data_IF_407021987776
#
_entry.id   IF_407021987776
#
_cell.length_a   1.000
_cell.length_b   1.000
_cell.length_c   1.000
_cell.angle_alpha   90.00
_cell.angle_beta   90.00
_cell.angle_gamma   90.00
#
_symmetry.space_group_name_H-M   'P 1'
#
loop_
_entity.id
_entity.type
_entity.pdbx_description
1 polymer ?
#
# COMPACT_ATOMS: atom_id res chain seq x y z
N UNK A 1 12.03 7.23 11.84
CA UNK A 1 11.66 6.00 11.94
C UNK A 1 10.42 5.37 11.24
N UNK A 2 10.40 4.01 11.21
CA UNK A 2 9.40 2.98 10.40
C UNK A 2 8.20 3.77 10.89
N UNK A 3 7.26 4.20 9.97
CA UNK A 3 5.86 4.87 10.00
C UNK A 3 5.11 4.38 10.76
N UNK A 4 4.40 5.05 11.66
CA UNK A 4 3.36 4.14 12.53
C UNK A 4 1.95 3.74 11.40
N UNK A 5 2.09 4.42 10.51
CA UNK A 5 0.72 4.01 9.73
C UNK A 5 1.28 2.79 8.55
N UNK A 6 2.63 2.57 8.61
CA UNK A 6 3.30 1.57 7.69
C UNK A 6 2.48 0.40 7.05
N UNK A 7 2.05 -0.43 8.18
CA UNK A 7 1.29 -1.21 7.61
C UNK A 7 -0.53 -1.35 7.91
N UNK A 8 -0.69 -0.22 7.30
CA UNK A 8 -2.32 0.08 7.30
C UNK A 8 -2.90 0.71 5.71
N UNK A 9 -3.30 0.01 5.53
CA UNK A 9 -4.10 0.19 3.38
C UNK A 9 -5.27 0.80 3.56
N UNK A 10 -5.49 1.89 2.63
CA UNK A 10 -6.84 2.50 2.59
C UNK A 10 -7.67 1.10 1.79
N UNK A 11 -9.17 1.73 2.01
CA UNK A 11 -10.54 0.84 1.36
C UNK A 11 -10.16 1.34 -0.22
N UNK A 12 -10.52 0.42 -1.27
CA UNK A 12 -10.16 0.27 -2.14
C UNK A 12 -11.83 0.40 -3.16
N UNK A 13 -12.31 1.30 -3.61
CA UNK A 13 -14.14 0.79 -4.00
C UNK A 13 -13.74 1.28 -5.58
N UNK A 14 -14.52 0.82 -6.54
CA UNK A 14 -14.81 1.06 -7.90
C UNK A 14 -15.68 2.68 -7.99
N UNK A 15 -15.61 3.01 -8.94
CA UNK A 15 -16.24 4.39 -9.57
C UNK A 15 -16.01 4.08 -11.20
N UNK A 16 -17.08 3.98 -11.77
CA UNK A 16 -17.28 3.35 -13.44
C UNK A 16 -16.36 2.20 -13.71
N UNK A 17 -15.80 1.51 -13.21
CA UNK A 17 -14.88 0.36 -12.96
C UNK A 17 -13.27 0.89 -12.86
N UNK A 18 -13.28 2.07 -12.50
CA UNK A 18 -11.64 3.08 -12.19
C UNK A 18 -11.34 1.99 -10.30
N UNK A 19 -10.69 2.20 -9.71
CA UNK A 19 -10.24 1.94 -8.47
C UNK A 19 -10.30 3.80 -7.86
N UNK A 20 -10.73 3.83 -6.79
CA UNK A 20 -10.81 4.91 -6.07
C UNK A 20 -10.49 4.28 -4.47
N UNK A 21 -10.07 5.28 -3.60
CA UNK A 21 -9.81 5.34 -2.32
C UNK A 21 -11.21 5.63 -1.66
N UNK A 22 -11.29 4.58 -0.30
CA UNK A 22 -12.81 5.22 0.40
C UNK A 22 -11.84 5.85 1.76
N UNK A 23 -12.20 7.06 2.12
CA UNK A 23 -12.07 7.73 3.32
C UNK A 23 -13.04 7.56 4.03
N UNK A 24 -13.37 6.36 5.50
CA UNK A 24 -13.96 6.38 6.21
C UNK A 24 -14.72 7.45 7.37
N UNK A 25 -13.91 8.22 7.17
CA UNK A 25 -14.61 9.39 8.27
C UNK A 25 -15.28 10.58 7.38
N UNK A 26 -14.96 10.97 6.41
CA UNK A 26 -16.09 11.58 5.39
C UNK A 26 -17.12 10.83 4.73
N UNK A 27 -16.78 9.25 5.20
CA UNK A 27 -17.72 9.02 3.83
C UNK A 27 -17.70 9.55 2.87
N UNK A 28 -16.69 9.53 1.71
CA UNK A 28 -16.21 9.89 0.70
C UNK A 28 -14.59 8.94 -0.32
N UNK A 29 -15.42 9.48 -1.55
CA UNK A 29 -14.46 8.63 -2.41
C UNK A 29 -13.17 9.45 -3.36
N UNK A 30 -11.92 9.27 -3.08
CA UNK A 30 -11.07 10.05 -3.47
C UNK A 30 -10.55 9.54 -4.77
N UNK A 31 -9.42 10.66 -5.47
CA UNK A 31 -8.48 9.58 -6.25
C UNK A 31 -7.56 8.80 -6.29
N UNK A 32 -7.46 7.82 -6.73
CA UNK A 32 -6.06 6.70 -6.41
C UNK A 32 -4.86 7.75 -6.26
N UNK A 33 -4.59 8.27 -6.24
CA UNK A 33 -2.96 8.97 -5.87
C UNK A 33 -2.26 8.57 -4.66
N UNK A 34 -1.14 8.78 -5.25
CA UNK A 34 -0.13 8.26 -4.01
C UNK A 34 0.00 8.70 -2.96
N UNK A 35 -0.21 10.28 -2.40
CA UNK A 35 -0.03 10.89 -1.33
C UNK A 35 -1.26 11.06 -0.78
N UNK A 36 -2.68 10.69 -1.59
CA UNK A 36 -3.98 10.24 -0.87
C UNK A 36 -3.80 9.02 0.20
N UNK A 37 -2.69 7.96 -0.63
CA UNK A 37 -2.71 6.69 -0.10
C UNK A 37 -2.04 6.86 1.15
N UNK A 38 -1.29 7.52 1.07
CA UNK A 38 -0.53 8.02 2.42
C UNK A 38 -1.11 8.21 3.48
N UNK A 39 -2.00 9.34 3.57
CA UNK A 39 -2.89 10.02 4.45
C UNK A 39 -4.13 9.36 4.40
N UNK A 40 -4.55 8.01 3.69
CA UNK A 40 -5.67 7.55 4.08
C UNK A 40 -4.80 5.83 4.90
N UNK A 41 -3.45 5.88 4.70
CA UNK A 41 -3.17 5.18 5.87
C UNK A 41 -2.92 5.09 7.25
N UNK A 42 -2.69 6.45 7.33
CA UNK A 42 -2.92 7.28 8.69
C UNK A 42 -4.50 7.40 9.17
N UNK A 43 -5.15 7.64 8.24
CA UNK A 43 -6.66 7.27 8.64
C UNK A 43 -7.23 5.82 8.97
N UNK A 44 -6.79 4.82 9.01
CA UNK A 44 -6.90 3.28 9.03
C UNK A 44 -6.32 3.39 10.58
N UNK A 45 -5.21 3.77 10.49
CA UNK A 45 -4.64 3.35 11.72
C UNK A 45 -4.95 3.91 12.88
N UNK A 46 -5.37 5.54 12.89
CA UNK A 46 -6.14 6.54 13.53
C UNK A 46 -7.37 5.62 13.77
N UNK A 47 -7.48 5.36 13.20
CA UNK A 47 -9.26 4.27 13.80
C UNK A 47 -8.82 3.00 14.38
N UNK A 48 -8.13 2.28 13.96
CA UNK A 48 -7.71 0.50 14.24
C UNK A 48 -7.46 0.97 15.17
N UNK A 49 -5.74 1.68 15.61
CA UNK A 49 -4.69 1.32 16.56
C UNK A 49 -5.22 2.62 17.55
N UNK A 50 -5.33 3.57 17.73
CA UNK A 50 -5.84 4.49 18.55
C UNK A 50 -6.87 4.81 19.18
N UNK A 51 -7.34 5.39 20.41
CA UNK A 51 -8.54 5.98 20.82
C UNK A 51 -9.05 7.19 20.26
N UNK A 52 -8.43 7.67 19.42
CA UNK A 52 -8.39 8.90 18.60
C UNK A 52 -10.02 9.04 18.22
N UNK A 53 -10.74 10.10 18.21
CA UNK A 53 -12.07 9.76 17.81
C UNK A 53 -12.42 10.09 16.74
N UNK A 54 -13.09 9.65 15.68
CA UNK A 54 -13.19 10.08 14.32
C UNK A 54 -13.59 11.60 14.19
N UNK A 55 -14.17 11.72 14.86
CA UNK A 55 -15.14 13.48 14.74
C UNK A 55 -13.98 14.44 15.52
N UNK A 56 -12.57 13.92 15.77
CA UNK A 56 -11.77 14.95 16.06
C UNK A 56 -10.41 15.06 14.99
N UNK A 57 -10.55 14.24 13.39
CA UNK A 57 -9.50 14.11 12.81
C UNK A 57 -10.32 15.15 11.26
N UNK A 58 -9.36 16.32 11.29
CA UNK A 58 -9.85 16.98 10.74
C UNK A 58 -9.06 16.74 9.19
N UNK A 59 -9.92 16.52 8.10
CA UNK A 59 -8.85 15.77 6.74
C UNK A 59 -9.49 17.34 5.54
N UNK A 60 -8.19 17.53 4.77
CA UNK A 60 -8.21 18.70 3.95
C UNK A 60 -8.91 19.99 4.84
N UNK A 61 -7.66 19.94 6.00
CA UNK A 61 -8.36 20.94 6.76
C UNK A 61 -8.13 22.39 5.95
N UNK A 62 -9.08 23.70 5.92
CA UNK A 62 -8.45 24.73 5.08
C UNK A 62 -7.80 25.53 6.41
N UNK A 63 -6.28 26.15 5.65
CA UNK A 63 -5.26 26.96 6.66
C UNK A 63 -5.56 28.30 5.88
N UNK A 64 -5.85 29.40 6.07
CA UNK A 64 -5.62 30.54 5.72
C UNK A 64 -4.33 31.08 6.06
N UNK A 65 -3.18 31.30 5.05
CA UNK A 65 -1.97 32.00 5.40
C UNK A 65 -2.28 33.58 5.40
N UNK A 66 -1.48 34.04 6.29
CA UNK A 66 -2.06 35.68 6.16
C UNK A 66 -1.46 36.64 5.40
N UNK A 67 -0.92 35.73 4.39
CA UNK A 67 0.12 36.26 2.76
C UNK A 67 -0.85 35.95 1.86
N UNK A 68 -1.11 34.79 1.74
CA UNK A 68 -1.44 33.54 0.68
C UNK A 68 -2.84 34.07 -0.12
N UNK A 69 -2.79 34.70 -1.71
CA UNK A 69 -4.13 34.53 -2.29
C UNK A 69 -4.99 33.43 -2.34
N UNK A 70 -4.15 32.05 -2.18
CA UNK A 70 -5.43 30.94 -1.92
C UNK A 70 -5.05 30.39 -0.40
N UNK A 71 -6.24 29.52 -0.38
CA UNK A 71 -6.31 28.99 0.86
C UNK A 71 -5.58 27.49 1.17
N UNK A 72 -4.50 27.04 1.60
CA UNK A 72 -3.90 26.02 1.86
C UNK A 72 -4.86 24.93 2.67
N UNK A 73 -4.27 23.69 2.50
CA UNK A 73 -4.93 22.86 3.35
C UNK A 73 -3.62 21.50 3.64
N UNK A 74 -4.29 21.56 4.99
CA UNK A 74 -3.18 20.51 6.10
C UNK A 74 -3.98 19.35 5.61
N UNK A 75 -3.26 18.20 5.34
CA UNK A 75 -3.55 17.01 5.05
C UNK A 75 -4.29 16.39 6.10
N UNK A 76 -3.96 16.26 7.53
CA UNK A 76 -4.67 15.90 8.47
C UNK A 76 -4.77 16.55 9.76
N UNK A 77 -5.22 16.92 10.57
CA UNK A 77 -5.29 17.91 11.83
C UNK A 77 -5.84 16.89 13.11
N UNK A 78 -5.39 16.84 14.04
CA UNK A 78 -5.96 15.79 14.94
C UNK A 78 -5.85 16.95 15.87
N UNK A 79 -7.31 17.06 16.15
CA UNK A 79 -7.89 17.72 17.82
C UNK A 79 -8.13 17.15 19.27
N UNK A 80 -7.85 18.42 19.86
CA UNK A 80 -8.08 17.75 21.62
C UNK A 80 -9.63 18.10 21.60
N UNK A 81 -9.70 17.58 23.05
CA UNK A 81 -11.42 17.41 23.97
C UNK A 81 -11.83 18.73 23.11
N UNK A 82 -11.23 20.08 22.97
CA UNK A 82 -11.79 21.69 23.84
C UNK A 82 -11.56 22.04 22.15
N UNK A 83 -11.10 20.97 20.87
CA UNK A 83 -11.39 21.24 19.71
C UNK A 83 -9.91 22.10 19.54
N UNK A 84 -8.99 22.11 20.02
CA UNK A 84 -7.73 22.67 20.00
C UNK A 84 -6.57 21.74 18.92
N UNK A 85 -5.99 22.50 17.61
CA UNK A 85 -5.07 21.52 17.11
C UNK A 85 -4.03 20.95 18.08
N UNK A 86 -3.70 19.57 17.95
CA UNK A 86 -2.55 18.98 18.76
C UNK A 86 -1.65 18.55 17.84
N UNK A 87 -1.73 17.93 16.63
CA UNK A 87 -0.69 17.29 15.88
C UNK A 87 -1.35 17.80 14.33
N UNK A 88 -0.03 18.19 13.68
CA UNK A 88 -0.47 18.26 12.02
C UNK A 88 0.45 17.18 11.49
N UNK A 89 -0.17 16.76 10.80
CA UNK A 89 0.23 15.44 9.98
C UNK A 89 0.49 16.14 8.48
N UNK A 90 1.60 15.85 7.89
CA UNK A 90 1.93 15.93 6.57
C UNK A 90 1.88 15.30 5.79
N UNK A 91 1.64 14.89 4.61
CA UNK A 91 1.56 13.19 4.11
C UNK A 91 2.57 13.93 2.70
N UNK A 92 3.20 12.55 2.41
CA UNK A 92 3.75 12.82 0.70
C UNK A 92 3.95 11.12 0.40
N UNK A 93 3.76 11.19 -1.00
CA UNK A 93 3.84 10.04 -1.83
C UNK A 93 4.81 9.01 -0.99
N UNK A 94 4.78 7.66 -1.23
CA UNK A 94 5.75 6.52 -0.70
C UNK A 94 7.13 6.80 -1.35
N UNK A 95 6.96 7.23 -3.10
CA UNK A 95 8.53 7.41 -3.57
C UNK A 95 8.93 8.55 -3.28
N UNK A 96 8.23 9.63 -2.60
CA UNK A 96 9.16 10.82 -1.84
C UNK A 96 10.15 10.95 -0.77
N UNK A 97 11.37 10.99 -1.18
CA UNK A 97 12.31 11.19 0.27
C UNK A 97 11.69 12.35 1.04
N UNK A 98 11.66 12.02 2.31
CA UNK A 98 11.27 13.17 3.59
C UNK A 98 13.08 14.03 3.84
N UNK A 99 12.85 15.04 3.57
CA UNK A 99 13.72 16.17 3.78
C UNK A 99 13.51 17.51 4.41
N UNK A 100 14.72 17.81 4.54
CA UNK A 100 14.74 19.63 5.52
C UNK A 100 12.88 20.59 4.44
N UNK A 101 13.40 20.36 3.20
CA UNK A 101 12.55 21.40 2.73
C UNK A 101 10.96 20.99 2.83
N UNK A 102 10.48 19.48 3.06
CA UNK A 102 9.30 19.26 3.68
C UNK A 102 8.93 19.48 4.65
N UNK A 103 10.12 19.02 6.03
CA UNK A 103 10.14 19.90 6.97
C UNK A 103 9.77 21.74 7.51
N UNK A 104 10.43 22.22 6.15
CA UNK A 104 10.18 23.68 6.52
C UNK A 104 8.67 24.02 5.80
N UNK A 105 8.25 23.14 4.76
CA UNK A 105 7.04 23.63 4.24
C UNK A 105 6.06 23.52 5.45
N UNK A 106 5.63 22.03 6.39
CA UNK A 106 5.02 21.99 7.53
C UNK A 106 5.17 22.89 8.44
N UNK A 107 6.26 23.55 9.04
CA UNK A 107 6.50 24.15 10.21
C UNK A 107 5.95 25.69 9.77
N UNK A 108 5.75 25.67 8.54
CA UNK A 108 5.05 27.40 7.77
C UNK A 108 3.60 27.00 8.13
N UNK A 109 3.30 26.24 7.49
CA UNK A 109 1.70 25.70 7.71
C UNK A 109 1.49 25.65 9.41
N UNK A 110 2.01 24.96 10.02
CA UNK A 110 2.09 25.00 11.66
C UNK A 110 1.94 26.48 12.19
N UNK A 111 2.35 27.75 11.42
CA UNK A 111 2.57 28.90 12.21
C UNK A 111 1.26 29.35 12.10
N UNK A 112 0.24 28.89 11.23
CA UNK A 112 -1.34 29.13 11.42
C UNK A 112 -2.20 28.41 12.31
N UNK A 113 -1.43 26.78 12.11
CA UNK A 113 -2.26 25.73 12.93
C UNK A 113 -2.24 25.89 14.25
N UNK A 114 -1.11 26.30 14.53
CA UNK A 114 -0.27 26.33 16.14
C UNK A 114 -0.59 24.85 16.37
N UNK A 115 -0.49 23.77 15.81
CA UNK A 115 -0.51 22.48 16.77
C UNK A 115 1.19 21.90 17.39
N UNK A 116 1.09 21.55 18.70
CA UNK A 116 2.63 21.59 19.66
C UNK A 116 3.05 20.52 18.86
N UNK A 117 2.37 19.56 17.95
CA UNK A 117 3.17 18.66 17.15
C UNK A 117 3.24 18.50 16.25
N UNK A 118 4.09 18.33 15.15
CA UNK A 118 4.01 18.43 13.98
C UNK A 118 4.86 16.45 13.54
N UNK A 119 3.86 15.91 12.42
CA UNK A 119 4.53 14.34 11.69
C UNK A 119 4.56 14.96 10.31
N UNK A 120 5.95 14.56 9.86
CA UNK A 120 6.08 14.08 8.63
C UNK A 120 6.15 13.15 7.63
N UNK A 121 5.13 12.27 7.29
CA UNK A 121 4.82 10.70 7.06
C UNK A 121 4.88 11.00 5.33
N UNK A 122 5.65 9.34 4.64
CA UNK A 122 5.44 9.18 3.53
C UNK A 122 4.63 8.10 3.54
N UNK A 123 4.02 7.46 4.44
CA UNK A 123 3.75 6.07 5.10
C UNK A 123 4.44 5.14 5.06
N UNK A 124 5.58 5.00 4.59
CA UNK A 124 6.85 4.29 5.34
C UNK A 124 7.46 4.88 6.30
N UNK A 125 8.20 6.24 6.60
CA UNK A 125 8.75 6.62 7.11
C UNK A 125 7.66 7.76 7.81
N UNK A 126 8.19 8.05 9.57
CA UNK A 126 8.07 9.34 10.04
C UNK A 126 9.15 10.01 10.67
N UNK A 127 8.64 11.04 10.60
CA UNK A 127 9.41 12.43 11.00
C UNK A 127 8.43 13.29 12.16
N UNK A 128 8.71 13.07 13.62
CA UNK A 128 8.08 14.25 14.38
C UNK A 128 8.95 14.88 15.33
N UNK A 129 8.54 15.93 15.22
CA UNK A 129 8.64 17.62 16.00
C UNK A 129 7.63 17.80 16.97
N UNK A 130 8.29 18.75 18.17
CA UNK A 130 8.04 19.51 19.04
C UNK A 130 8.15 20.81 18.73
N UNK A 131 7.19 21.28 18.59
CA UNK A 131 7.12 22.87 18.84
C UNK A 131 6.50 23.36 20.12
N UNK A 132 7.73 24.08 20.39
CA UNK A 132 7.31 24.72 21.97
C UNK A 132 8.13 26.57 21.49
N UNK A 133 7.80 27.25 22.27
CA UNK A 133 7.79 28.63 22.29
C UNK A 133 8.84 29.11 20.73
N UNK A 134 8.12 28.91 19.73
CA UNK A 134 8.61 28.88 18.21
C UNK A 134 10.09 28.31 18.07
N UNK A 135 10.20 27.52 18.68
CA UNK A 135 11.81 26.42 18.53
C UNK A 135 10.84 25.11 17.87
N UNK A 136 11.17 23.86 17.19
CA UNK A 136 10.98 22.87 16.49
C UNK A 136 12.49 21.70 17.27
N UNK A 137 12.37 21.13 17.69
CA UNK A 137 12.68 19.62 17.94
C UNK A 137 12.03 18.62 17.50
N UNK A 138 12.85 17.83 16.90
CA UNK A 138 12.95 16.17 16.13
C UNK A 138 12.95 16.04 17.90
N UNK A 139 11.96 14.40 17.84
CA UNK A 139 11.23 13.61 18.28
C UNK A 139 11.69 12.17 18.51
N UNK A 140 12.07 11.10 18.98
CA UNK A 140 12.00 9.47 18.99
C UNK A 140 10.86 9.24 19.40
N UNK A 141 10.08 8.49 18.74
CA UNK A 141 8.60 7.98 19.09
C UNK A 141 8.69 7.11 20.13
N UNK A 142 9.97 6.34 19.99
CA UNK A 142 10.04 4.74 20.56
C UNK A 142 10.83 5.72 22.18
N UNK A 143 10.99 6.30 22.62
CA UNK A 143 11.82 7.21 23.07
C UNK A 143 11.01 8.18 24.38
N UNK A 144 9.90 8.40 23.99
CA UNK A 144 9.40 9.81 24.38
C UNK A 144 8.19 9.28 24.92
N UNK A 145 7.93 9.38 26.44
CA UNK A 145 6.76 8.77 27.28
C UNK A 145 5.29 9.70 26.99
N UNK A 146 6.14 10.62 26.50
CA UNK A 146 4.92 12.41 26.56
C UNK A 146 4.64 11.78 24.65
N UNK A 147 4.89 11.01 24.21
CA UNK A 147 4.86 10.64 23.00
C UNK A 147 3.37 10.87 22.54
N UNK A 148 2.85 12.10 21.32
CA UNK A 148 0.96 12.39 21.31
C UNK A 148 0.14 11.23 20.89
N UNK A 149 0.59 10.64 20.26
CA UNK A 149 -0.09 9.34 20.23
C UNK A 149 0.13 8.10 20.25
N UNK A 150 -0.89 7.41 21.45
CA UNK A 150 -0.92 6.08 22.21
C UNK A 150 -1.66 5.18 21.56
N UNK A 151 -1.19 4.07 21.10
CA UNK A 151 -2.21 2.94 21.11
C UNK A 151 -3.15 2.88 22.02
N UNK A 152 -4.19 1.96 21.45
CA UNK A 152 -5.24 1.16 22.00
C UNK A 152 -4.98 0.92 23.33
N UNK A 153 -5.03 0.63 24.73
CA UNK A 153 -4.97 0.21 25.60
C UNK A 153 -6.03 -1.73 25.31
N UNK A 154 -7.14 -1.71 24.92
CA UNK A 154 -7.33 -3.29 24.33
C UNK A 154 -7.76 -2.97 22.80
N UNK A 155 -6.18 -3.06 22.35
CA UNK A 155 -6.34 -3.14 20.92
C UNK A 155 -6.90 -4.74 20.51
N UNK A 156 -7.97 -5.04 19.54
CA UNK A 156 -8.01 -6.41 18.70
C UNK A 156 -6.79 -6.31 17.41
N UNK A 157 -6.54 -7.73 17.42
CA UNK A 157 -5.63 -7.44 16.23
C UNK A 157 -6.73 -7.55 15.03
N UNK A 158 -6.52 -6.45 13.92
CA UNK A 158 -7.09 -6.93 12.68
C UNK A 158 -7.25 -7.95 11.73
N UNK A 159 -8.34 -8.41 11.92
CA UNK A 159 -8.06 -9.82 11.33
C UNK A 159 -8.10 -9.56 9.57
N UNK A 160 -6.78 -10.21 8.87
CA UNK A 160 -6.47 -9.84 7.82
C UNK A 160 -6.55 -11.09 6.96
N UNK A 161 -7.90 -11.36 6.90
CA UNK A 161 -8.17 -12.18 6.05
C UNK A 161 -8.27 -12.16 4.14
N UNK A 162 -8.43 -12.83 3.69
CA UNK A 162 -8.63 -12.40 2.08
C UNK A 162 -9.47 -11.81 1.82
N UNK A 163 -10.87 -10.99 2.32
CA UNK A 163 -11.59 -9.90 2.01
C UNK A 163 -10.59 -9.05 2.49
N UNK A 164 -9.99 -8.62 3.98
CA UNK A 164 -9.42 -7.45 4.01
C UNK A 164 -8.20 -7.09 2.96
N UNK A 165 -7.47 -8.02 2.35
CA UNK A 165 -6.49 -7.88 1.54
C UNK A 165 -7.28 -7.49 0.19
N UNK A 166 -8.63 -7.84 -0.53
CA UNK A 166 -9.35 -7.53 -1.52
C UNK A 166 -9.88 -6.06 -1.46
N UNK A 167 -10.60 -6.17 -0.50
CA UNK A 167 -11.53 -4.82 0.12
C UNK A 167 -10.14 -3.82 0.13
N UNK A 168 -8.77 -3.66 -0.16
CA UNK A 168 -7.79 -3.30 -0.17
C UNK A 168 -6.99 -2.67 -1.49
N UNK A 169 -7.06 -3.72 -2.55
CA UNK A 169 -6.78 -3.95 -3.62
C UNK A 169 -5.54 -4.78 -4.14
N UNK A 170 -5.36 -5.68 -2.53
CA UNK A 170 -4.22 -6.30 -2.68
C UNK A 170 -4.08 -7.43 -3.89
N UNK A 171 -5.01 -7.60 -3.87
CA UNK A 171 -5.72 -8.86 -4.64
C UNK A 171 -7.02 -8.36 -5.58
N UNK A 172 -7.85 -9.44 -6.30
CA UNK A 172 -9.45 -9.33 -6.64
C UNK A 172 -9.82 -10.62 -6.44
N UNK A 173 -11.40 -10.73 -6.58
CA UNK A 173 -11.50 -11.53 -5.85
C UNK A 173 -12.72 -12.92 -6.70
N UNK A 174 -12.49 -13.22 -7.78
CA UNK A 174 -13.40 -14.06 -8.54
C UNK A 174 -12.48 -15.27 -8.58
N UNK A 175 -12.44 -16.73 -8.34
CA UNK A 175 -11.76 -17.82 -8.21
C UNK A 175 -12.98 -18.63 -9.11
N UNK A 176 -12.47 -19.26 -10.25
CA UNK A 176 -13.91 -20.55 -10.45
C UNK A 176 -12.97 -21.81 -9.24
N UNK A 177 -14.50 -22.55 -8.50
CA UNK A 177 -14.36 -23.88 -7.92
C UNK A 177 -13.58 -24.56 -8.92
N UNK A 178 -13.13 -25.53 -8.25
CA UNK A 178 -12.77 -26.32 -6.67
C UNK A 178 -11.50 -25.18 -6.16
N UNK A 179 -10.84 -24.33 -6.53
CA UNK A 179 -9.48 -24.29 -5.71
C UNK A 179 -10.02 -22.84 -5.03
N UNK A 180 -11.07 -22.22 -5.29
CA UNK A 180 -11.37 -20.94 -4.62
C UNK A 180 -10.71 -20.92 -2.91
N UNK A 181 -10.72 -21.83 -2.07
CA UNK A 181 -10.41 -21.55 -0.76
C UNK A 181 -8.90 -21.74 -0.64
N UNK A 182 -7.71 -22.62 -1.31
CA UNK A 182 -6.40 -22.62 -1.69
C UNK A 182 -6.21 -21.91 -1.92
N UNK A 183 -6.97 -21.17 -3.31
CA UNK A 183 -6.44 -19.53 -3.18
C UNK A 183 -6.73 -18.51 -2.53
N UNK A 184 -7.51 -18.55 -1.92
CA UNK A 184 -7.73 -17.70 -1.09
C UNK A 184 -6.86 -17.77 0.16
N UNK A 185 -6.54 -18.80 0.67
CA UNK A 185 -5.38 -19.22 1.57
C UNK A 185 -4.23 -18.59 1.48
N UNK A 186 -3.72 -18.99 0.07
CA UNK A 186 -2.34 -18.67 -0.15
C UNK A 186 -2.00 -17.58 -0.60
N UNK A 187 -3.29 -16.48 -1.61
CA UNK A 187 -3.04 -15.45 -1.46
C UNK A 187 -2.97 -13.96 -0.01
N UNK A 188 -3.92 -15.01 0.89
CA UNK A 188 -3.40 -14.74 2.06
C UNK A 188 -2.24 -14.70 3.06
N UNK A 189 -1.70 -15.99 2.60
CA UNK A 189 -0.05 -16.02 3.30
C UNK A 189 0.59 -14.77 2.64
N UNK A 190 0.59 -15.25 1.24
CA UNK A 190 1.69 -14.12 0.21
C UNK A 190 1.39 -12.30 1.03
N UNK A 191 0.21 -12.13 1.43
CA UNK A 191 0.10 -10.79 1.64
C UNK A 191 0.19 -10.34 3.21
N UNK A 192 0.30 -11.61 4.29
CA UNK A 192 0.63 -11.65 5.78
C UNK A 192 1.91 -10.96 6.19
N UNK A 193 2.06 -10.71 7.18
CA UNK A 193 3.82 -10.17 8.02
C UNK A 193 4.38 -11.26 7.89
N UNK A 194 3.88 -12.53 7.86
CA UNK A 194 5.19 -13.42 8.07
C UNK A 194 5.67 -13.85 6.76
N UNK A 195 5.52 -13.09 5.06
CA UNK A 195 6.75 -12.80 4.55
C UNK A 195 7.62 -11.54 4.67
N UNK A 196 8.81 -11.45 4.55
CA UNK A 196 9.59 -10.44 4.78
C UNK A 196 9.72 -9.42 3.57
N UNK A 197 8.94 -9.89 2.89
CA UNK A 197 9.01 -8.75 1.52
C UNK A 197 8.33 -7.54 1.06
N UNK A 198 8.97 -6.15 0.77
CA UNK A 198 8.35 -5.36 0.96
C UNK A 198 7.18 -4.94 0.26
N UNK A 199 6.16 -4.33 1.02
CA UNK A 199 4.79 -4.41 0.15
C UNK A 199 4.92 -3.18 -0.64
N UNK A 200 4.96 -2.53 -1.63
CA UNK A 200 5.02 -1.53 -2.56
C UNK A 200 3.57 -1.15 -3.56
N UNK A 201 3.34 -0.17 -3.85
CA UNK A 201 2.64 0.32 -4.96
C UNK A 201 3.22 0.89 -5.90
N UNK A 202 2.97 0.01 -6.62
CA UNK A 202 3.68 0.77 -8.73
C UNK A 202 2.64 0.81 -9.45
N UNK A 203 2.44 1.93 -10.10
CA UNK A 203 2.24 2.41 -11.10
C UNK A 203 2.97 2.25 -12.43
N UNK A 204 2.51 1.12 -13.37
CA UNK A 204 2.87 0.76 -14.43
C UNK A 204 1.46 1.52 -15.33
N UNK A 205 2.24 2.59 -16.31
CA UNK A 205 0.91 3.39 -16.80
C UNK A 205 0.48 2.91 -18.13
N UNK A 206 1.27 1.99 -18.43
CA UNK A 206 0.92 1.00 -20.08
C UNK A 206 1.17 -0.55 -19.69
N UNK A 207 0.26 -1.38 -19.65
CA UNK A 207 0.22 -3.08 -19.50
C UNK A 207 0.03 -3.45 -21.25
N UNK A 208 1.06 -4.31 -21.44
CA UNK A 208 1.20 -5.21 -22.33
C UNK A 208 -0.10 -6.28 -22.95
N UNK A 209 -0.67 -6.50 -21.45
CA UNK A 209 -2.27 -7.53 -21.34
C UNK A 209 -3.66 -6.09 -21.40
N UNK A 210 -4.47 -6.86 -21.26
CA UNK A 210 -5.75 -5.98 -21.73
C UNK A 210 -6.54 -5.51 -20.46
N UNK A 211 -5.52 -5.79 -18.92
CA UNK A 211 -5.60 -5.23 -17.66
C UNK A 211 -4.71 -4.51 -17.13
N UNK A 212 -5.20 -3.32 -15.97
CA UNK A 212 -3.75 -2.63 -15.65
C UNK A 212 -2.97 -3.24 -14.42
N UNK A 213 -1.91 -3.21 -14.32
CA UNK A 213 -1.18 -3.29 -13.51
C UNK A 213 -0.85 -2.80 -12.64
N UNK A 214 -1.45 -1.74 -12.25
CA UNK A 214 -1.56 -0.27 -10.85
C UNK A 214 -1.97 -0.98 -9.81
N UNK A 215 -1.15 -1.33 -9.11
CA UNK A 215 -1.72 -1.90 -7.53
C UNK A 215 -0.49 -2.23 -6.87
N UNK A 216 -0.46 -2.91 -5.12
CA UNK A 216 0.39 -3.38 -4.75
C UNK A 216 1.15 -4.70 -5.10
N UNK A 217 2.47 -4.69 -5.03
CA UNK A 217 3.76 -5.66 -5.07
C UNK A 217 4.16 -6.35 -3.64
N UNK A 218 4.48 -7.02 -3.60
CA UNK A 218 5.77 -7.97 -3.08
C UNK A 218 6.81 -7.93 -3.98
N UNK A 219 8.18 -7.53 -3.34
CA UNK A 219 9.33 -7.37 -3.73
C UNK A 219 10.51 -7.81 -2.86
N UNK A 220 10.70 -9.05 -2.88
CA UNK A 220 11.86 -9.79 -2.72
C UNK A 220 12.74 -9.30 -3.08
N UNK A 221 13.61 -9.43 -2.36
CA UNK A 221 15.36 -9.48 -2.58
C UNK A 221 15.82 -10.55 -3.78
N UNK A 222 16.38 -9.91 -4.55
CA UNK A 222 17.28 -11.06 -5.40
C UNK A 222 18.77 -11.43 -5.37
N UNK A 223 18.86 -9.93 -5.89
CA UNK A 223 20.14 -9.34 -5.60
C UNK A 223 20.33 -7.88 -5.69
N UNK A 224 21.34 -7.72 -5.39
CA UNK A 224 21.54 -6.14 -5.73
C UNK A 224 21.31 -5.57 -7.44
N UNK A 225 21.22 -6.59 -8.08
CA UNK A 225 20.82 -5.30 -9.17
C UNK A 225 19.89 -6.15 -10.05
N UNK A 226 19.04 -6.77 -9.48
CA UNK A 226 17.73 -7.64 -9.76
C UNK A 226 16.87 -7.27 -8.92
N UNK A 227 14.92 -7.00 -8.96
CA UNK A 227 14.15 -7.13 -8.28
C UNK A 227 13.33 -7.29 -9.42
N UNK A 228 12.40 -8.53 -8.18
CA UNK A 228 10.94 -8.83 -9.02
C UNK A 228 10.15 -8.92 -8.14
N UNK A 229 9.24 -8.19 -9.07
CA UNK A 229 7.94 -7.71 -7.82
C UNK A 229 6.77 -8.29 -8.84
N UNK A 230 6.26 -8.87 -7.41
CA UNK A 230 5.29 -10.24 -7.56
C UNK A 230 3.72 -9.76 -7.01
N UNK A 231 2.65 -9.82 -7.96
CA UNK A 231 1.17 -9.91 -7.41
C UNK A 231 0.18 -10.45 -7.55
N UNK A 232 -1.26 -10.41 -7.37
CA UNK A 232 -2.57 -11.06 -8.06
C UNK A 232 -3.11 -10.26 -7.74
N UNK A 233 -3.65 -10.09 -9.53
CA UNK A 233 -4.51 -9.18 -9.88
C UNK A 233 -5.71 -10.07 -10.13
N UNK A 234 -6.97 -9.52 -10.46
CA UNK A 234 -8.11 -9.63 -10.91
C UNK A 234 -8.27 -8.71 -12.19
N UNK A 235 -8.25 -9.28 -12.99
CA UNK A 235 -9.04 -8.84 -14.37
C UNK A 235 -10.50 -8.74 -14.92
N UNK A 236 -10.40 -7.63 -15.54
CA UNK A 236 -11.88 -7.52 -16.40
C UNK A 236 -12.80 -8.63 -16.52
N UNK A 237 -12.19 -9.28 -16.84
CA UNK A 237 -12.83 -10.82 -17.41
C UNK A 237 -12.69 -11.51 -16.33
N UNK A 238 -12.68 -11.59 -15.03
CA UNK A 238 -13.38 -11.87 -14.08
C UNK A 238 -12.13 -13.09 -13.71
N UNK A 239 -10.82 -13.19 -14.46
CA UNK A 239 -10.01 -14.05 -14.13
C UNK A 239 -8.65 -13.45 -12.81
N UNK A 240 -8.17 -14.19 -11.95
CA UNK A 240 -7.01 -13.61 -11.33
C UNK A 240 -5.84 -14.56 -11.79
N UNK A 241 -4.82 -13.39 -12.10
CA UNK A 241 -3.51 -13.48 -12.42
C UNK A 241 -2.48 -13.39 -11.23
N UNK A 242 -1.65 -14.01 -11.44
CA UNK A 242 -0.28 -14.36 -10.82
C UNK A 242 0.61 -13.49 -12.12
N UNK A 243 1.28 -11.76 -11.33
CA UNK A 243 1.95 -11.28 -11.91
C UNK A 243 3.57 -10.97 -11.82
N UNK A 244 4.27 -11.47 -12.44
CA UNK A 244 5.63 -11.09 -11.59
C UNK A 244 6.63 -10.07 -12.75
N UNK A 245 7.24 -8.88 -12.27
CA UNK A 245 7.56 -8.03 -12.98
C UNK A 245 9.04 -8.02 -12.90
N UNK A 246 10.16 -8.33 -14.05
CA UNK A 246 11.50 -8.36 -13.42
C UNK A 246 12.50 -6.96 -13.74
N UNK A 247 12.26 -6.34 -12.64
CA UNK A 247 13.29 -5.32 -13.25
C UNK A 247 15.02 -5.81 -12.79
N UNK A 248 15.45 -5.00 -14.11
CA UNK A 248 17.22 -5.31 -13.78
C UNK A 248 17.56 -3.86 -14.10
N UNK A 249 18.67 -3.07 -13.20
CA UNK A 249 18.98 -1.86 -13.22
C UNK A 249 18.30 -0.50 -13.15
N UNK A 250 16.96 -0.95 -12.71
CA UNK A 250 15.92 0.19 -12.76
C UNK A 250 15.02 0.08 -14.21
N UNK A 251 15.63 -0.72 -14.97
CA UNK A 251 14.75 -0.89 -16.34
C UNK A 251 13.56 -2.50 -15.92
N UNK A 252 12.28 -2.60 -16.65
CA UNK A 252 11.60 -3.88 -16.42
C UNK A 252 12.28 -4.49 -17.86
N UNK A 253 12.32 -5.65 -17.44
CA UNK A 253 13.17 -6.68 -18.78
C UNK A 253 11.56 -7.11 -19.11
N UNK A 254 10.72 -7.79 -18.21
CA UNK A 254 10.08 -8.28 -18.81
C UNK A 254 8.80 -8.88 -18.28
N UNK A 255 8.13 -9.06 -17.79
CA UNK A 255 6.44 -9.53 -17.45
C UNK A 255 5.72 -10.12 -17.91
N UNK A 256 5.49 -11.37 -16.45
CA UNK A 256 5.07 -12.79 -16.89
C UNK A 256 3.36 -12.51 -15.84
N UNK A 257 2.59 -12.97 -16.63
CA UNK A 257 0.86 -13.40 -16.48
C UNK A 257 0.67 -14.97 -16.24
N UNK A 258 0.08 -15.16 -15.15
CA UNK A 258 -0.17 -16.74 -14.74
C UNK A 258 -1.86 -16.59 -14.49
N UNK A 259 -2.40 -17.43 -15.01
CA UNK A 259 -4.29 -17.04 -14.87
C UNK A 259 -4.38 -18.18 -13.71
N UNK A 260 -4.51 -17.85 -12.78
CA UNK A 260 -4.98 -19.01 -12.19
C UNK A 260 -5.98 -19.34 -11.59
N UNK A 261 -7.48 -19.32 -12.62
CA UNK A 261 -8.62 -19.73 -12.64
C UNK A 261 -8.73 -21.30 -13.50
N UNK A 262 -7.64 -21.62 -13.81
CA UNK A 262 -7.50 -23.42 -14.34
C UNK A 262 -6.67 -23.97 -13.81
N UNK A 263 -6.83 -23.99 -12.22
CA UNK A 263 -5.85 -24.92 -11.74
C UNK A 263 -6.23 -26.41 -11.84
N UNK A 264 -6.65 -26.84 -12.92
CA UNK A 264 -7.11 -28.18 -12.40
C UNK A 264 -5.45 -29.48 -13.69
N UNK A 265 -5.32 -30.49 -12.79
CA UNK A 265 -4.39 -31.43 -13.04
C UNK A 265 -4.64 -31.70 -14.73
N UNK A 266 -5.74 -31.62 -15.61
CA UNK A 266 -5.84 -31.96 -16.58
C UNK A 266 -6.27 -30.85 -17.28
N UNK A 267 -5.72 -29.62 -17.16
CA UNK A 267 -6.08 -28.29 -18.21
C UNK A 267 -4.98 -27.72 -18.05
N UNK A 268 -4.46 -27.12 -19.46
CA UNK A 268 -3.37 -26.22 -19.70
C UNK A 268 -3.35 -24.89 -19.04
N UNK A 269 -2.43 -24.52 -18.34
CA UNK A 269 -2.65 -23.20 -17.16
C UNK A 269 -1.57 -22.58 -18.32
N UNK A 270 -2.68 -21.03 -18.62
CA UNK A 270 -2.25 -20.41 -20.16
C UNK A 270 -1.34 -19.32 -18.63
N UNK A 271 -0.08 -18.78 -19.25
CA UNK A 271 0.58 -17.95 -18.86
C UNK A 271 1.05 -16.95 -20.27
N UNK A 272 1.69 -15.53 -20.25
CA UNK A 272 1.73 -15.05 -20.83
C UNK A 272 3.06 -14.00 -20.49
N UNK A 273 4.45 -14.22 -21.36
CA UNK A 273 5.53 -13.78 -21.27
C UNK A 273 5.69 -12.40 -21.83
N UNK A 274 5.60 -11.20 -21.70
CA UNK A 274 5.85 -10.16 -22.32
C UNK A 274 7.60 -10.07 -22.14
N UNK A 275 8.16 -9.74 -23.18
CA UNK A 275 9.69 -9.60 -23.34
C UNK A 275 10.35 -9.14 -24.64
N UNK A 276 11.57 -7.81 -24.94
CA UNK A 276 11.81 -7.70 -25.54
C UNK A 276 10.88 -7.00 -26.57
N UNK A 277 9.54 -6.72 -26.58
CA UNK A 277 8.50 -5.99 -27.14
C UNK A 277 7.67 -6.79 -27.60
N UNK A 278 7.50 -8.69 -27.20
CA UNK A 278 6.80 -9.46 -27.75
C UNK A 278 6.22 -10.12 -26.83
N UNK A 279 4.75 -10.75 -26.66
CA UNK A 279 3.86 -11.88 -26.16
C UNK A 279 3.98 -12.99 -27.21
N UNK A 280 4.87 -14.24 -25.70
CA UNK A 280 4.96 -15.79 -25.68
C UNK A 280 4.12 -15.99 -24.89
N UNK A 281 3.18 -17.25 -25.58
CA UNK A 281 2.25 -17.81 -24.91
C UNK A 281 2.72 -19.14 -24.37
N UNK A 282 2.61 -19.68 -23.53
CA UNK A 282 2.78 -21.13 -22.81
C UNK A 282 2.03 -21.76 -21.80
N UNK A 283 2.40 -23.30 -21.57
CA UNK A 283 1.64 -23.58 -20.26
C UNK A 283 2.32 -23.77 -19.36
N UNK A 284 2.40 -22.50 -18.54
CA UNK A 284 3.07 -22.56 -16.40
C UNK A 284 2.90 -23.74 -16.14
N UNK A 285 1.80 -24.82 -16.55
CA UNK A 285 1.44 -25.93 -15.53
C UNK A 285 2.90 -26.73 -15.57
N UNK A 286 3.05 -26.91 -16.61
CA UNK A 286 4.64 -27.60 -17.13
C UNK A 286 6.01 -27.13 -15.74
N UNK A 287 5.69 -25.90 -15.74
CA UNK A 287 7.13 -25.09 -15.04
C UNK A 287 6.84 -24.90 -13.42
N UNK A 288 5.16 -24.82 -13.29
CA UNK A 288 5.02 -24.29 -11.74
C UNK A 288 4.22 -25.45 -10.92
N UNK A 289 5.23 -25.80 -10.16
CA UNK A 289 4.75 -27.14 -9.46
C UNK A 289 3.66 -26.94 -8.65
N UNK A 290 3.13 -25.43 -8.33
CA UNK A 290 2.08 -25.43 -6.91
C UNK A 290 1.05 -25.35 -7.82
N UNK A 291 0.42 -25.76 -9.38
CA UNK A 291 -0.21 -26.33 -10.67
C UNK A 291 -0.74 -27.66 -10.31
N UNK A 292 0.35 -28.71 -10.05
CA UNK A 292 0.34 -30.03 -9.20
C UNK A 292 -0.23 -30.53 -8.46
N UNK A 293 0.85 -29.69 -7.17
CA UNK A 293 0.51 -29.63 -5.96
C UNK A 293 -0.67 -28.83 -4.91
N UNK A 294 -0.80 -28.19 -5.32
CA UNK A 294 -1.67 -26.90 -4.74
C UNK A 294 -0.59 -25.84 -4.28
N UNK A 295 -0.97 -24.60 -3.50
CA UNK A 295 -0.78 -23.41 -3.16
C UNK A 295 -0.12 -23.76 -1.78
N UNK A 296 0.86 -23.90 -1.54
CA UNK A 296 1.64 -23.87 0.08
C UNK A 296 2.44 -22.69 1.11
N UNK A 297 2.59 -22.54 1.49
CA UNK A 297 3.28 -21.34 2.43
C UNK A 297 4.74 -21.72 2.10
N UNK A 298 4.78 -22.66 1.88
CA UNK A 298 6.41 -23.16 1.46
C UNK A 298 6.57 -22.70 -0.01
N UNK A 299 5.50 -23.46 -0.67
CA UNK A 299 5.57 -22.59 -2.08
C UNK A 299 5.58 -21.18 -2.44
N UNK A 300 4.84 -20.61 -1.67
CA UNK A 300 4.57 -18.80 -1.44
C UNK A 300 6.10 -18.21 -1.68
N UNK A 301 7.23 -18.95 -0.30
CA UNK A 301 7.89 -18.52 -0.24
C UNK A 301 9.12 -18.59 -1.07
N UNK A 302 9.11 -20.22 -2.04
CA UNK A 302 10.20 -20.18 -3.18
C UNK A 302 9.42 -19.43 -4.77
N UNK A 303 7.91 -19.17 -4.54
CA UNK A 303 8.13 -18.25 -5.67
C UNK A 303 8.56 -17.43 -6.83
N UNK A 304 9.75 -16.53 -5.78
CA UNK A 304 10.89 -15.56 -7.08
C UNK A 304 11.74 -16.98 -7.66
N UNK A 305 11.95 -17.67 -6.63
CA UNK A 305 13.18 -18.71 -7.52
C UNK A 305 12.15 -19.26 -8.68
N UNK A 306 10.84 -20.15 -8.92
CA UNK A 306 9.74 -20.36 -9.74
C UNK A 306 10.09 -19.25 -10.87
N UNK A 307 9.59 -18.13 -10.54
CA UNK A 307 9.23 -17.38 -11.48
C UNK A 307 10.57 -16.97 -12.15
N UNK A 308 11.63 -16.55 -11.55
CA UNK A 308 12.76 -16.15 -12.33
C UNK A 308 13.26 -16.68 -13.42
N UNK A 309 12.73 -18.19 -13.39
CA UNK A 309 13.16 -18.88 -14.46
C UNK A 309 12.52 -18.95 -15.86
N UNK A 310 11.70 -17.89 -15.95
CA UNK A 310 10.82 -17.63 -16.99
C UNK A 310 11.74 -16.43 -17.93
N UNK A 311 12.40 -15.48 -17.18
CA UNK A 311 13.21 -14.57 -17.57
C UNK A 311 14.51 -14.50 -18.17
N UNK A 312 15.08 -15.95 -18.10
CA UNK A 312 16.42 -15.97 -18.55
C UNK A 312 16.69 -16.44 -20.48
#
# INVERSE_FOLDING_TARGET
>A
MKSKAGNHFPLIVFDKNKPALFNPILKKRFKNRPEERARLKWVEYLIHQTDWPKSRVGFEAPVKLQQAKNTLRADLILYSNEMNPKILIECKAESVKLNSAVAEQAARYNQTVGAPYICLTNGITDFWYKVENHSVSAIEADSDPDFPIKSKKHFTELNRDFNYWRDRGFCAGEFTAPNEETLQKSITHFWSEALDWQKTYLDFPSSPFNFGLQQYYRIPVIDNEQKLAISFIGTPARSTELIAILNKKGQNHGILSVNLNRLSEEESVSAKLFQSGSINEFDAGKHLPFFKHGFSEKLIEQLPHYLMRFFV
#
